data_IF_045095167858
#
_entry.id   IF_045095167858
#
_cell.length_a   1.000
_cell.length_b   1.000
_cell.length_c   1.000
_cell.angle_alpha   90.00
_cell.angle_beta   90.00
_cell.angle_gamma   90.00
#
_symmetry.space_group_name_H-M   'P 1'
#
loop_
_entity.id
_entity.type
_entity.pdbx_description
1 polymer ?
#
# COMPACT_ATOMS: atom_id res chain seq x y z
N UNK A 1 3.30 29.91 -4.15
CA UNK A 1 3.02 29.02 -3.12
C UNK A 1 1.89 28.04 -4.01
N UNK A 2 2.33 26.49 -3.64
CA UNK A 2 1.58 26.06 -3.83
C UNK A 2 1.92 24.43 -3.19
N UNK A 3 0.56 24.17 -2.62
CA UNK A 3 0.22 23.45 -1.56
C UNK A 3 1.13 21.84 -1.51
N UNK A 4 1.92 21.96 -1.12
CA UNK A 4 2.80 20.13 -0.82
C UNK A 4 4.05 20.00 -1.88
N UNK A 5 4.13 20.99 -2.46
CA UNK A 5 5.34 21.46 -3.71
C UNK A 5 6.48 22.16 -2.70
N UNK A 6 5.95 23.35 -2.04
CA UNK A 6 6.76 24.34 -1.46
C UNK A 6 6.00 24.81 -0.45
N UNK A 7 5.26 24.24 0.49
CA UNK A 7 4.55 24.49 1.77
C UNK A 7 4.30 22.97 2.14
N UNK A 8 4.36 22.90 3.64
CA UNK A 8 3.73 21.91 4.64
C UNK A 8 2.40 21.71 4.58
N UNK A 9 2.28 20.83 5.54
CA UNK A 9 0.90 20.26 5.06
C UNK A 9 0.05 20.12 6.52
N UNK A 10 -1.42 20.11 6.17
CA UNK A 10 -2.33 20.33 7.00
C UNK A 10 -2.29 21.98 7.93
N UNK A 11 -1.82 21.63 8.76
CA UNK A 11 -1.82 23.35 9.71
C UNK A 11 -1.09 23.88 9.25
N UNK A 12 0.10 23.63 8.67
CA UNK A 12 1.29 24.25 8.27
C UNK A 12 1.29 24.57 6.41
N UNK A 13 0.08 24.31 5.96
CA UNK A 13 -0.07 24.70 4.57
C UNK A 13 0.28 26.17 4.30
N UNK A 14 0.15 27.20 4.77
CA UNK A 14 0.53 28.54 4.74
C UNK A 14 2.26 28.98 4.98
N UNK A 15 3.26 28.02 5.34
CA UNK A 15 4.19 27.88 6.07
C UNK A 15 4.82 27.60 4.73
N UNK A 16 5.75 28.73 4.07
CA UNK A 16 6.52 28.28 3.40
C UNK A 16 7.85 27.33 3.01
N UNK A 17 8.35 26.16 2.61
CA UNK A 17 9.45 25.31 3.07
C UNK A 17 10.47 25.88 1.85
N UNK A 18 11.76 26.05 2.64
CA UNK A 18 12.72 26.19 1.58
C UNK A 18 13.12 25.22 0.34
N UNK A 19 13.97 25.48 -0.43
CA UNK A 19 13.79 24.72 -1.67
C UNK A 19 14.86 23.57 -1.01
N UNK A 20 15.57 24.01 -0.19
CA UNK A 20 16.37 22.76 0.26
C UNK A 20 16.49 21.71 1.21
N UNK A 21 14.82 22.42 1.58
CA UNK A 21 14.46 21.35 2.90
C UNK A 21 13.29 20.80 2.39
N UNK A 22 13.41 20.70 0.93
CA UNK A 22 11.87 20.32 0.66
C UNK A 22 11.81 18.72 0.20
N UNK A 23 12.90 18.00 0.46
CA UNK A 23 13.13 16.44 -0.09
C UNK A 23 13.34 16.10 1.66
N UNK A 24 13.60 16.80 2.21
CA UNK A 24 13.45 16.13 3.47
C UNK A 24 12.50 16.39 4.19
N UNK A 25 11.15 17.20 4.10
CA UNK A 25 10.24 17.23 4.40
C UNK A 25 9.52 15.91 3.85
N UNK A 26 9.32 15.56 2.86
CA UNK A 26 8.98 14.05 2.15
C UNK A 26 9.36 13.13 3.33
N UNK A 27 10.69 13.00 3.27
CA UNK A 27 10.91 11.84 4.50
C UNK A 27 10.19 11.82 5.56
N UNK A 28 10.33 12.88 5.82
CA UNK A 28 9.41 13.12 7.14
C UNK A 28 8.02 12.95 7.46
N UNK A 29 7.58 13.27 6.65
CA UNK A 29 6.13 13.26 6.19
C UNK A 29 5.52 11.48 6.35
N UNK A 30 6.79 10.91 5.64
CA UNK A 30 6.41 9.46 5.66
C UNK A 30 6.91 9.07 7.14
N UNK A 31 7.81 9.41 7.48
CA UNK A 31 8.52 8.76 9.03
C UNK A 31 7.35 9.32 10.23
N UNK A 32 6.85 10.31 10.05
CA UNK A 32 5.78 10.79 10.81
C UNK A 32 4.34 10.19 10.79
N UNK A 33 3.93 9.50 9.41
CA UNK A 33 2.55 9.31 9.56
C UNK A 33 2.56 7.36 9.32
N UNK A 34 3.99 6.94 9.47
CA UNK A 34 3.92 5.66 9.76
C UNK A 34 4.06 4.86 11.36
N UNK A 35 2.86 5.50 11.64
CA UNK A 35 2.56 5.77 13.20
C UNK A 35 1.43 4.12 13.28
N UNK A 36 1.18 3.21 12.10
CA UNK A 36 0.30 1.74 12.25
C UNK A 36 0.65 0.81 13.68
N UNK A 37 -0.39 0.25 14.27
CA UNK A 37 -0.16 -0.35 15.26
C UNK A 37 -0.92 -2.20 15.41
N UNK A 38 -0.47 -2.61 15.84
CA UNK A 38 -1.03 -4.58 15.91
C UNK A 38 -0.33 -5.76 15.11
N UNK A 39 -0.79 -6.04 14.75
CA UNK A 39 -0.59 -7.34 13.53
C UNK A 39 0.00 -7.12 12.88
N UNK A 40 0.60 -7.17 11.78
CA UNK A 40 0.82 -7.23 10.06
C UNK A 40 0.25 -7.89 9.37
N UNK A 41 -0.24 -6.82 8.15
CA UNK A 41 -0.65 -7.61 7.13
C UNK A 41 -0.02 -9.17 6.91
N UNK A 42 -0.32 -10.02 6.15
CA UNK A 42 0.28 -10.79 5.71
C UNK A 42 0.90 -10.40 3.99
N UNK A 43 2.17 -11.17 3.91
CA UNK A 43 2.72 -10.81 2.74
C UNK A 43 1.99 -10.76 1.70
N UNK A 44 1.23 -11.73 0.90
CA UNK A 44 0.11 -11.02 -0.16
C UNK A 44 -0.56 -9.93 -0.13
N UNK A 45 -1.11 -10.12 1.12
CA UNK A 45 -1.98 -8.30 1.52
C UNK A 45 -0.92 -7.11 0.99
N UNK A 46 0.16 -6.63 1.69
CA UNK A 46 0.78 -6.09 1.44
C UNK A 46 1.33 -5.53 0.05
N UNK A 47 1.98 -7.10 -0.88
CA UNK A 47 2.08 -7.30 -2.22
C UNK A 47 0.95 -6.76 -2.87
N UNK A 48 -0.36 -7.02 -2.81
CA UNK A 48 -1.53 -6.29 -2.93
C UNK A 48 -1.75 -5.03 -3.39
N UNK A 49 -0.91 -4.68 -2.13
CA UNK A 49 -1.31 -3.07 -1.25
C UNK A 49 -0.31 -2.26 -2.04
N UNK A 50 0.97 -3.12 -2.98
CA UNK A 50 1.59 -2.34 -3.43
C UNK A 50 1.59 -1.98 -5.10
N UNK A 51 0.82 -2.99 -4.84
CA UNK A 51 0.79 -3.51 -6.73
C UNK A 51 -0.68 -2.07 -7.05
N UNK A 52 -1.50 -2.25 -6.01
CA UNK A 52 -2.48 -1.31 -6.63
C UNK A 52 -2.28 0.43 -6.73
N UNK A 53 -1.45 0.45 -5.82
CA UNK A 53 -0.20 1.76 -5.65
C UNK A 53 0.44 2.24 -6.83
N UNK A 54 0.89 1.26 -7.35
CA UNK A 54 1.72 1.29 -8.00
C UNK A 54 0.52 1.49 -9.46
N UNK A 55 -0.55 0.67 -10.14
CA UNK A 55 -1.39 1.23 -10.64
C UNK A 55 -1.93 2.10 -10.61
N UNK A 56 -2.71 3.16 -9.49
CA UNK A 56 -2.97 4.13 -9.34
C UNK A 56 -2.06 4.97 -10.20
N UNK A 57 -0.73 5.20 -9.15
CA UNK A 57 0.13 6.21 -9.90
C UNK A 57 0.44 6.12 -10.96
N UNK A 58 0.59 5.13 -11.70
CA UNK A 58 0.76 4.80 -13.61
C UNK A 58 -0.54 5.71 -14.15
N UNK A 59 -1.31 6.02 -13.67
CA UNK A 59 -2.44 6.56 -13.89
C UNK A 59 -2.62 7.76 -14.57
N UNK A 60 -0.93 8.86 -13.67
CA UNK A 60 -0.66 9.38 -13.71
C UNK A 60 -1.33 10.87 -13.21
N UNK A 61 -2.44 10.21 -12.59
CA UNK A 61 -3.43 11.96 -11.62
C UNK A 61 -2.64 12.05 -10.46
N UNK A 62 -1.67 11.56 -10.16
CA UNK A 62 -0.84 11.78 -8.70
C UNK A 62 0.85 12.51 -9.19
N UNK A 63 1.17 13.11 -8.66
CA UNK A 63 2.43 14.18 -9.14
C UNK A 63 3.85 13.12 -8.33
N UNK A 64 4.02 11.70 -9.23
CA UNK A 64 4.96 10.97 -9.02
C UNK A 64 5.79 11.01 -10.32
N UNK A 65 6.87 10.78 -10.28
CA UNK A 65 8.10 10.73 -11.32
C UNK A 65 8.02 9.43 -11.82
N UNK A 66 8.50 9.23 -12.80
CA UNK A 66 8.59 8.35 -13.97
C UNK A 66 9.37 7.25 -13.10
N UNK A 67 10.68 7.90 -12.36
CA UNK A 67 11.78 7.34 -11.81
C UNK A 67 11.07 6.47 -10.57
N UNK A 68 10.33 7.63 -9.63
CA UNK A 68 9.61 6.92 -8.61
C UNK A 68 8.73 5.90 -8.33
N UNK A 69 8.03 5.65 -9.47
CA UNK A 69 7.21 4.87 -9.76
C UNK A 69 8.05 3.34 -10.36
N UNK A 70 8.98 3.45 -11.27
CA UNK A 70 9.77 2.62 -11.99
C UNK A 70 10.49 1.37 -10.52
N UNK A 71 10.91 2.81 -9.57
CA UNK A 71 11.89 2.00 -8.41
C UNK A 71 10.63 0.87 -7.22
N UNK A 72 9.31 1.92 -7.40
CA UNK A 72 8.17 0.76 -6.96
C UNK A 72 8.24 -0.24 -7.40
N UNK A 73 8.27 -0.41 -8.77
CA UNK A 73 8.30 -1.65 -9.95
C UNK A 73 8.95 -2.66 -9.50
N UNK A 74 10.33 -1.85 -9.20
CA UNK A 74 11.59 -2.71 -9.32
C UNK A 74 11.64 -3.58 -7.61
N UNK A 75 10.34 -3.39 -6.73
CA UNK A 75 10.03 -3.79 -5.25
C UNK A 75 9.23 -4.96 -5.05
N UNK A 76 8.18 -4.36 -6.49
CA UNK A 76 7.25 -5.38 -6.23
C UNK A 76 7.23 -6.09 -7.39
N UNK A 77 8.40 -6.75 -8.42
CA UNK A 77 8.80 -7.16 -9.28
C UNK A 77 9.86 -8.48 -8.27
N UNK A 78 10.22 -7.71 -7.61
CA UNK A 78 11.60 -8.71 -6.29
C UNK A 78 10.61 -9.37 -5.70
N UNK A 79 9.76 -9.24 -5.41
CA UNK A 79 8.68 -9.70 -4.21
C UNK A 79 9.14 -8.65 -2.55
N UNK A 80 9.77 -8.16 -2.75
CA UNK A 80 10.41 -7.47 -1.43
C UNK A 80 9.02 -6.09 -1.19
N UNK A 81 8.60 -6.35 -0.03
CA UNK A 81 7.65 -5.13 0.50
C UNK A 81 7.59 -5.14 1.84
N UNK A 82 7.55 -3.97 2.48
CA UNK A 82 7.16 -3.53 3.84
C UNK A 82 6.05 -4.10 4.81
N UNK A 83 6.68 -4.58 5.95
CA UNK A 83 5.87 -4.78 7.11
C UNK A 83 4.82 -3.58 7.34
N UNK A 84 3.15 -4.10 7.02
CA UNK A 84 1.89 -3.08 7.35
C UNK A 84 1.37 -3.42 8.49
N UNK A 85 1.69 -2.43 9.49
CA UNK A 85 0.86 -2.96 10.97
C UNK A 85 -1.38 -2.69 10.50
N UNK A 86 -1.75 -3.59 10.47
CA UNK A 86 -3.42 -3.83 10.38
C UNK A 86 -4.16 -2.65 10.79
N UNK A 87 -3.83 -1.88 11.73
CA UNK A 87 -4.69 -0.56 12.56
C UNK A 87 -3.60 0.64 12.15
N UNK A 88 -4.45 1.84 11.95
CA UNK A 88 -3.83 2.93 11.84
C UNK A 88 -4.52 3.82 11.09
N UNK A 89 -5.42 3.81 10.16
CA UNK A 89 -6.63 4.18 9.38
C UNK A 89 -7.90 4.08 9.85
N UNK A 90 -8.39 4.98 9.79
CA UNK A 90 -10.18 5.41 9.59
C UNK A 90 -11.12 5.65 7.70
N UNK A 91 -10.04 5.79 7.31
CA UNK A 91 -10.18 5.86 5.91
C UNK A 91 -10.63 7.04 5.33
N UNK A 92 -10.87 8.20 6.62
CA UNK A 92 -11.34 9.56 6.42
C UNK A 92 -11.09 10.69 5.10
N UNK A 93 -9.34 10.50 4.68
CA UNK A 93 -9.15 11.04 3.68
C UNK A 93 -7.67 10.71 3.55
N UNK A 94 -7.61 9.41 3.73
CA UNK A 94 -6.94 8.33 2.89
C UNK A 94 -6.24 7.50 4.06
N UNK A 95 -5.77 6.15 3.60
CA UNK A 95 -5.02 5.02 4.45
C UNK A 95 -3.98 5.81 4.49
N UNK A 96 -3.03 7.17 5.04
CA UNK A 96 -1.82 7.67 5.03
C UNK A 96 -0.83 6.65 6.10
N UNK A 97 -1.57 6.27 7.05
CA UNK A 97 -0.46 5.58 8.26
C UNK A 97 -0.09 4.03 7.13
N UNK A 98 -0.87 3.11 7.49
CA UNK A 98 -0.31 2.27 6.26
C UNK A 98 0.06 2.22 5.15
N UNK A 99 0.12 3.25 4.37
CA UNK A 99 1.12 3.84 3.17
C UNK A 99 1.98 4.51 3.40
N UNK A 100 2.35 4.76 4.89
CA UNK A 100 3.65 5.45 4.97
C UNK A 100 4.46 4.45 5.26
N UNK A 101 3.77 3.16 6.05
CA UNK A 101 4.55 2.14 6.35
C UNK A 101 5.14 1.22 5.19
N UNK A 102 4.11 1.04 4.10
CA UNK A 102 4.67 0.89 2.32
C UNK A 102 5.56 1.55 2.11
N UNK A 103 5.66 3.00 2.11
CA UNK A 103 6.41 3.87 1.92
C UNK A 103 8.00 4.13 2.09
N UNK A 104 7.95 3.29 3.75
CA UNK A 104 9.00 3.00 4.38
C UNK A 104 10.26 2.33 3.95
N UNK A 105 9.24 1.16 3.11
CA UNK A 105 10.65 0.18 2.98
C UNK A 105 11.31 0.75 1.38
N UNK A 106 10.12 1.63 0.66
CA UNK A 106 10.50 1.98 -0.84
C UNK A 106 11.64 2.83 -0.65
N UNK A 107 11.71 3.87 0.48
CA UNK A 107 12.81 4.84 0.83
C UNK A 107 14.33 4.18 1.28
N UNK A 108 13.85 3.00 1.42
CA UNK A 108 14.86 1.70 2.34
C UNK A 108 15.00 1.37 3.61
N UNK A 109 14.11 2.20 4.09
CA UNK A 109 13.96 2.45 5.84
C UNK A 109 12.89 1.34 6.35
N UNK A 110 12.78 1.04 7.57
CA UNK A 110 11.71 -0.30 8.48
C UNK A 110 12.40 -1.40 7.90
N UNK A 111 11.02 -2.25 8.30
CA UNK A 111 11.29 -3.70 7.60
C UNK A 111 10.42 -4.20 6.38
N UNK A 112 10.82 -5.14 6.17
CA UNK A 112 10.01 -6.08 4.76
C UNK A 112 10.19 -7.05 4.78
N UNK A 113 9.19 -7.88 4.48
CA UNK A 113 9.41 -9.32 3.91
C UNK A 113 10.12 -9.98 2.62
N UNK A 114 11.67 -10.61 3.29
CA UNK A 114 11.75 -11.24 2.39
C UNK A 114 10.83 -12.44 1.56
N UNK A 115 10.82 -12.16 0.22
CA UNK A 115 10.08 -13.12 -0.99
C UNK A 115 10.66 -14.86 -1.10
N UNK A 116 11.85 -14.82 -0.46
CA UNK A 116 12.67 -16.55 -0.61
C UNK A 116 11.91 -17.06 0.89
N UNK A 117 11.74 -16.73 2.07
CA UNK A 117 11.76 -17.43 3.31
C UNK A 117 10.39 -16.94 4.19
N UNK A 118 9.95 -15.63 3.40
CA UNK A 118 8.94 -15.36 3.95
C UNK A 118 8.49 -14.62 5.77
N UNK A 119 10.07 -14.70 6.29
CA UNK A 119 10.72 -13.59 7.04
C UNK A 119 10.55 -12.47 7.09
N UNK A 120 10.34 -11.70 8.25
CA UNK A 120 10.51 -9.97 8.03
C UNK A 120 12.13 -9.64 8.75
N UNK A 121 12.85 -8.72 7.64
CA UNK A 121 14.11 -8.41 7.71
C UNK A 121 14.10 -6.71 7.61
N UNK A 122 15.52 -6.16 8.03
CA UNK A 122 15.35 -4.85 8.06
C UNK A 122 15.56 -4.50 6.29
N UNK A 123 15.42 -3.42 5.90
CA UNK A 123 14.56 -2.96 4.69
C UNK A 123 16.05 -2.66 3.68
N UNK A 124 17.05 -2.30 4.65
CA UNK A 124 18.26 -1.84 4.04
C UNK A 124 18.91 -3.28 3.71
N UNK A 125 18.71 -4.43 4.37
CA UNK A 125 19.70 -6.00 4.15
C UNK A 125 19.10 -6.50 3.02
N UNK A 126 17.57 -6.01 2.26
CA UNK A 126 16.88 -6.50 1.52
C UNK A 126 17.07 -6.12 -0.18
N UNK A 127 17.49 -4.34 0.64
CA UNK A 127 17.96 -3.46 -0.89
C UNK A 127 19.20 -4.02 -0.90
N UNK A 128 20.17 -4.47 -0.44
CA UNK A 128 21.60 -4.59 -0.75
C UNK A 128 21.43 -6.42 -1.31
N UNK A 129 20.73 -7.25 -0.68
CA UNK A 129 20.42 -8.83 -1.26
C UNK A 129 20.01 -8.75 -2.47
N UNK A 130 18.44 -7.94 -2.66
CA UNK A 130 18.13 -8.11 -4.45
C UNK A 130 18.36 -7.05 -5.03
N UNK A 131 19.80 -6.30 -4.87
CA UNK A 131 20.05 -5.03 -5.72
C UNK A 131 18.94 -3.85 -6.15
N UNK A 132 18.04 -3.60 -5.25
CA UNK A 132 17.20 -2.98 -5.77
C UNK A 132 17.95 -1.30 -5.14
N UNK A 133 17.46 -0.17 -6.01
CA UNK A 133 17.47 1.12 -5.81
C UNK A 133 16.12 2.23 -4.85
N UNK A 134 16.30 2.11 -3.97
CA UNK A 134 15.13 3.04 -2.97
C UNK A 134 15.09 4.31 -3.42
N UNK A 135 13.06 4.42 -3.59
CA UNK A 135 12.91 5.82 -4.45
C UNK A 135 13.53 6.84 -3.46
N UNK A 136 13.71 7.73 -4.13
CA UNK A 136 14.12 9.19 -3.71
C UNK A 136 12.88 9.86 -4.05
N UNK A 137 12.53 10.55 -2.94
CA UNK A 137 11.65 11.39 -2.79
C UNK A 137 11.68 12.74 -3.09
N UNK A 138 10.68 12.97 -4.43
CA UNK A 138 11.21 14.71 -4.67
C UNK A 138 10.23 15.42 -3.91
N UNK A 139 10.10 16.90 -4.15
CA UNK A 139 8.78 17.64 -3.83
C UNK A 139 7.25 17.18 -3.92
N UNK A 140 6.54 16.54 -3.10
CA UNK A 140 5.29 16.49 -3.22
C UNK A 140 5.15 14.51 -3.59
N UNK A 141 6.08 13.92 -3.63
CA UNK A 141 6.42 12.68 -4.39
C UNK A 141 6.00 12.24 -2.75
N UNK A 142 6.30 12.24 -1.51
CA UNK A 142 5.74 12.04 -0.18
C UNK A 142 4.33 12.03 0.15
N UNK A 143 3.60 12.74 -0.55
CA UNK A 143 2.04 13.00 -0.10
C UNK A 143 1.45 12.36 -1.51
N UNK A 144 2.03 12.14 -2.33
CA UNK A 144 1.40 11.41 -3.72
C UNK A 144 1.45 10.24 -3.51
N UNK A 145 2.66 9.08 -2.67
CA UNK A 145 2.36 7.77 -2.45
C UNK A 145 1.90 7.46 -0.99
N UNK A 146 1.87 8.40 -0.30
CA UNK A 146 0.49 7.79 0.80
C UNK A 146 -0.77 8.28 0.75
N UNK A 147 -0.87 9.50 0.34
CA UNK A 147 -2.83 9.55 0.16
C UNK A 147 -3.38 9.13 -1.00
N UNK A 148 -4.48 7.87 -0.61
CA UNK A 148 -4.99 6.74 -1.24
C UNK A 148 -5.33 5.91 -0.52
N UNK A 149 -6.00 5.01 -1.12
CA UNK A 149 -7.24 4.53 -0.41
C UNK A 149 -6.65 2.65 -0.60
N UNK A 150 -5.61 2.71 -0.98
CA UNK A 150 -5.30 1.00 -1.28
C UNK A 150 -5.02 -0.50 -0.34
N UNK A 151 -5.18 0.76 0.84
CA UNK A 151 -5.35 -0.53 2.14
C UNK A 151 -6.66 -0.47 2.00
N UNK A 152 -7.72 0.03 2.18
CA UNK A 152 -9.49 0.30 1.97
C UNK A 152 -9.56 -1.19 1.21
N UNK A 153 -8.82 -0.53 -0.57
CA UNK A 153 -9.26 -1.38 -1.35
C UNK A 153 -8.67 -2.32 -1.46
N UNK A 154 -7.48 -2.79 -1.04
CA UNK A 154 -6.68 -4.10 -0.70
C UNK A 154 -7.83 -5.28 -0.18
N UNK A 155 -8.24 -4.85 1.03
CA UNK A 155 -8.87 -5.52 1.92
C UNK A 155 -9.94 -5.79 1.44
N UNK A 156 -10.84 -4.88 0.88
CA UNK A 156 -12.21 -4.63 0.52
C UNK A 156 -12.39 -5.44 -0.60
N UNK A 157 -11.51 -5.64 -1.52
CA UNK A 157 -11.67 -6.21 -2.79
C UNK A 157 -11.58 -7.90 -2.73
N UNK A 158 -10.89 -8.15 -1.39
CA UNK A 158 -10.28 -9.49 -0.77
C UNK A 158 -11.48 -10.19 -0.67
N UNK A 159 -12.35 -9.44 0.10
CA UNK A 159 -13.58 -9.55 0.64
C UNK A 159 -14.93 -9.76 -0.07
N UNK A 160 -14.41 -9.00 -1.53
CA UNK A 160 -15.18 -9.02 -2.33
C UNK A 160 -15.81 -10.53 -3.13
N UNK A 161 -14.19 -10.56 -3.59
CA UNK A 161 -13.89 -12.25 -4.58
C UNK A 161 -14.25 -13.16 -3.43
N UNK A 162 -14.12 -13.42 -2.12
CA UNK A 162 -14.11 -14.61 -0.97
C UNK A 162 -15.70 -14.25 -1.35
N UNK A 163 -16.55 -13.15 -0.87
CA UNK A 163 -17.98 -13.13 -0.96
C UNK A 163 -18.31 -13.86 -2.16
N UNK A 164 -18.12 -13.87 -3.19
CA UNK A 164 -19.02 -13.91 -4.81
C UNK A 164 -18.10 -15.81 -4.58
N UNK A 165 -17.43 -16.04 -4.19
CA UNK A 165 -16.98 -17.65 -4.10
C UNK A 165 -17.84 -18.55 -3.41
N UNK A 166 -18.17 -17.81 -2.24
CA UNK A 166 -19.30 -18.04 -1.19
C UNK A 166 -20.70 -18.29 -1.68
N UNK A 167 -21.02 -17.50 -2.66
CA UNK A 167 -22.03 -17.88 -3.16
C UNK A 167 -22.39 -18.61 -3.97
N UNK A 168 -21.64 -18.48 -4.54
CA UNK A 168 -21.52 -19.70 -6.13
C UNK A 168 -21.28 -21.17 -4.93
N UNK A 169 -20.34 -21.20 -3.87
CA UNK A 169 -20.64 -22.42 -3.30
C UNK A 169 -21.58 -22.87 -2.60
N UNK A 170 -22.48 -22.06 -2.11
CA UNK A 170 -23.90 -22.02 -1.47
C UNK A 170 -24.81 -22.51 -2.51
N UNK A 171 -24.97 -21.84 -4.34
CA UNK A 171 -25.41 -22.35 -5.17
C UNK A 171 -25.46 -23.89 -5.11
N UNK A 172 -24.13 -24.23 -5.16
CA UNK A 172 -24.21 -25.64 -5.41
C UNK A 172 -23.87 -26.51 -4.41
N UNK A 173 -23.84 -26.11 -3.69
CA UNK A 173 -24.23 -26.97 -1.87
C UNK A 173 -25.91 -27.05 -1.99
N UNK A 174 -26.43 -26.13 -2.53
CA UNK A 174 -28.05 -26.14 -2.44
C UNK A 174 -28.10 -27.29 -3.53
N UNK A 175 -28.17 -26.84 -4.71
CA UNK A 175 -28.57 -27.83 -5.47
C UNK A 175 -28.14 -29.79 -5.74
N UNK A 176 -26.65 -29.75 -4.86
CA UNK A 176 -26.33 -31.02 -4.56
C UNK A 176 -27.55 -31.28 -3.15
N UNK A 177 -28.05 -30.98 -2.31
CA UNK A 177 -28.82 -31.06 -0.92
C UNK A 177 -30.09 -31.76 -1.99
N UNK A 178 -30.61 -30.47 -2.61
CA UNK A 178 -31.76 -30.53 -3.09
C UNK A 178 -32.15 -31.56 -4.09
N UNK A 179 -31.20 -32.31 -4.70
CA UNK A 179 -31.32 -33.70 -5.64
C UNK A 179 -31.10 -34.79 -4.76
N UNK A 180 -29.91 -34.61 -3.76
CA UNK A 180 -30.18 -35.75 -2.23
C UNK A 180 -31.62 -36.02 -2.24
N UNK A 181 -32.16 -34.85 -1.26
CA UNK A 181 -33.64 -34.53 -1.13
C UNK A 181 -34.76 -35.00 -1.86
N UNK A 182 -34.28 -35.36 -3.34
CA UNK A 182 -35.32 -35.54 -4.76
C UNK A 182 -36.43 -34.60 -4.31
N UNK A 183 -35.78 -33.44 -4.39
CA UNK A 183 -36.60 -31.67 -4.29
C UNK A 183 -37.56 -31.70 -5.36
N UNK A 184 -38.17 -30.56 -5.87
CA UNK A 184 -38.67 -30.34 -6.92
C UNK A 184 -38.68 -28.70 -7.52
N UNK A 185 -38.25 -28.33 -8.49
CA UNK A 185 -38.71 -27.04 -8.98
C UNK A 185 -39.67 -26.48 -9.46
N UNK A 186 -41.04 -27.26 -9.29
CA UNK A 186 -41.86 -27.10 -9.79
C UNK A 186 -43.03 -26.02 -9.17
N UNK A 187 -42.23 -25.96 -7.90
CA UNK A 187 -42.67 -24.47 -7.22
C UNK A 187 -43.13 -23.21 -7.23
#
# INVERSE_FOLDING_TARGET
>A
MKYGINTGFGNFKDVIIPPESVEELQVNLIRSHASGVGENLSYERSLRMLALRCNVLAKGNSGVSHESLQRALDFFNAGVVSVIPLKGTVGASGDLAPLAHLCLGLIGEGEAWDPEDLTIKPTEELVKKYNLTPVHLRAKEGLAFINGTQFISTLGAEALVRAEHAALQADIISCMTFEALRGTTAA
#
